data_IF_236828523991
#
_entry.id   IF_236828523991
#
_cell.length_a   1.000
_cell.length_b   1.000
_cell.length_c   1.000
_cell.angle_alpha   90.00
_cell.angle_beta   90.00
_cell.angle_gamma   90.00
#
_symmetry.space_group_name_H-M   'P 1'
#
loop_
_entity.id
_entity.type
_entity.pdbx_description
1 polymer ?
#
# COMPACT_ATOMS: atom_id res chain seq x y z
N UNK A 1 -5.04 -41.27 5.16
CA UNK A 1 -5.28 -40.57 3.35
C UNK A 1 -5.83 -39.15 3.39
N UNK A 2 -4.94 -38.59 3.26
CA UNK A 2 -5.54 -36.96 2.71
C UNK A 2 -5.41 -37.09 1.39
N UNK A 3 -6.59 -36.49 0.71
CA UNK A 3 -7.24 -36.45 -0.84
C UNK A 3 -6.19 -35.97 -1.49
N UNK A 4 -5.81 -36.50 -2.45
CA UNK A 4 -5.12 -36.35 -4.02
C UNK A 4 -5.17 -35.03 -4.42
N UNK A 5 -6.44 -34.55 -4.24
CA UNK A 5 -7.24 -33.50 -4.82
C UNK A 5 -6.91 -31.77 -3.80
N UNK A 6 -6.44 -32.51 -2.38
CA UNK A 6 -6.63 -31.07 -1.93
C UNK A 6 -4.93 -29.87 -2.11
N UNK A 7 -3.88 -31.18 -2.50
CA UNK A 7 -2.54 -30.61 -3.49
C UNK A 7 -2.88 -29.44 -4.19
N UNK A 8 -3.48 -29.84 -4.95
CA UNK A 8 -3.62 -28.93 -6.19
C UNK A 8 -4.58 -27.31 -5.85
N UNK A 9 -5.59 -27.56 -4.97
CA UNK A 9 -6.36 -26.48 -4.81
C UNK A 9 -5.23 -25.15 -3.32
N UNK A 10 -4.44 -25.80 -2.45
CA UNK A 10 -3.85 -25.03 -1.97
C UNK A 10 -2.61 -24.44 -2.65
N UNK A 11 -1.68 -25.24 -3.81
CA UNK A 11 -0.95 -24.34 -4.31
C UNK A 11 -1.58 -22.90 -4.77
N UNK A 12 -3.39 -23.58 -5.71
CA UNK A 12 -3.82 -22.23 -6.35
C UNK A 12 -3.86 -21.45 -5.21
N UNK A 13 -4.27 -21.22 -4.10
CA UNK A 13 -4.16 -20.64 -3.44
C UNK A 13 -2.95 -19.49 -2.67
N UNK A 14 -2.32 -20.22 -2.84
CA UNK A 14 -0.29 -19.74 -2.23
C UNK A 14 -0.30 -18.77 -3.70
N UNK A 15 -0.61 -19.40 -5.04
CA UNK A 15 -0.01 -18.75 -5.85
C UNK A 15 -1.10 -17.03 -6.31
N UNK A 16 -2.23 -17.60 -6.00
CA UNK A 16 -3.00 -16.01 -5.85
C UNK A 16 -2.40 -15.28 -4.56
N UNK A 17 -2.18 -15.65 -3.10
CA UNK A 17 -1.79 -14.97 -2.33
C UNK A 17 -0.47 -13.90 -2.37
N UNK A 18 0.54 -14.73 -3.51
CA UNK A 18 2.06 -14.46 -3.66
C UNK A 18 1.53 -13.30 -4.75
N UNK A 19 0.85 -13.44 -6.06
CA UNK A 19 0.53 -12.16 -6.76
C UNK A 19 -0.35 -11.06 -5.68
N UNK A 20 -1.53 -11.27 -4.91
CA UNK A 20 -1.48 -10.09 -4.02
C UNK A 20 -0.44 -9.67 -3.35
N UNK A 21 -0.24 -10.37 -2.80
CA UNK A 21 1.58 -9.85 -2.12
C UNK A 21 1.81 -8.63 -2.67
N UNK A 22 2.68 -9.20 -4.24
CA UNK A 22 3.25 -8.21 -5.16
C UNK A 22 2.34 -7.31 -5.60
N UNK A 23 1.31 -7.36 -5.71
CA UNK A 23 0.46 -6.34 -5.73
C UNK A 23 0.30 -4.84 -5.01
N UNK A 24 0.35 -5.85 -3.31
CA UNK A 24 0.52 -4.76 -1.82
C UNK A 24 1.84 -3.67 -2.33
N UNK A 25 2.91 -4.91 -2.66
CA UNK A 25 4.17 -4.35 -2.80
C UNK A 25 3.70 -3.40 -3.79
N UNK A 26 3.56 -3.42 -4.84
CA UNK A 26 3.63 -2.19 -6.10
C UNK A 26 2.94 -1.30 -5.37
N UNK A 27 1.41 -1.83 -5.06
CA UNK A 27 1.01 -0.08 -4.90
C UNK A 27 1.28 0.61 -3.73
N UNK A 28 1.77 0.07 -2.75
CA UNK A 28 2.51 0.42 -1.40
C UNK A 28 3.76 1.31 -1.70
N UNK A 29 4.57 1.25 -2.81
CA UNK A 29 5.52 2.21 -3.74
C UNK A 29 4.81 3.35 -4.57
N UNK A 30 4.03 2.96 -5.17
CA UNK A 30 2.98 3.42 -6.17
C UNK A 30 2.65 4.82 -4.72
N UNK A 31 1.91 4.55 -3.91
CA UNK A 31 1.28 4.92 -2.80
C UNK A 31 2.39 6.65 -2.24
N UNK A 32 3.22 5.52 -1.97
CA UNK A 32 4.41 6.09 -0.88
C UNK A 32 5.11 7.25 -2.14
N UNK A 33 5.44 6.97 -3.31
CA UNK A 33 5.53 8.33 -4.60
C UNK A 33 5.10 9.52 -4.59
N UNK A 34 3.68 8.90 -4.92
CA UNK A 34 2.36 10.03 -5.46
C UNK A 34 2.74 10.95 -3.93
N UNK A 35 2.72 10.28 -2.39
CA UNK A 35 2.60 11.12 -1.55
C UNK A 35 3.66 12.04 -1.09
N UNK A 36 4.91 11.51 -1.64
CA UNK A 36 6.53 12.30 -1.76
C UNK A 36 6.03 12.90 -2.93
N UNK A 37 6.00 12.98 -4.04
CA UNK A 37 5.21 13.95 -5.34
C UNK A 37 4.27 14.77 -4.80
N UNK A 38 3.43 14.87 -4.25
CA UNK A 38 2.67 15.43 -3.61
C UNK A 38 3.29 16.20 -2.34
N UNK A 39 4.08 16.18 -1.58
CA UNK A 39 4.91 17.00 -0.74
C UNK A 39 5.84 17.64 -1.16
N UNK A 40 6.53 17.30 -2.24
CA UNK A 40 7.09 17.77 -2.93
C UNK A 40 6.61 19.37 -3.95
N UNK A 41 5.30 19.39 -4.51
CA UNK A 41 4.61 20.03 -4.73
C UNK A 41 3.98 21.37 -4.03
N UNK A 42 3.96 20.60 -2.52
CA UNK A 42 3.93 21.38 -1.16
C UNK A 42 5.28 22.36 -1.32
N UNK A 43 6.56 22.03 -0.88
CA UNK A 43 7.86 22.53 -0.79
C UNK A 43 7.80 23.46 -2.13
N UNK A 44 7.71 23.15 -3.32
CA UNK A 44 8.04 23.69 -4.71
C UNK A 44 6.80 24.76 -4.61
N UNK A 45 6.33 24.91 -3.76
CA UNK A 45 4.93 26.21 -3.94
C UNK A 45 5.03 26.83 -2.42
N UNK A 46 5.74 26.41 -1.30
CA UNK A 46 6.30 27.41 -0.40
C UNK A 46 7.36 27.94 -0.86
N UNK A 47 8.14 27.41 -2.09
CA UNK A 47 9.71 28.85 -2.51
C UNK A 47 9.14 29.58 -3.44
N UNK A 48 8.47 29.09 -4.64
CA UNK A 48 8.33 29.84 -5.79
C UNK A 48 7.25 31.08 -5.68
N UNK A 49 6.57 30.59 -4.56
CA UNK A 49 5.14 31.45 -4.41
C UNK A 49 5.83 33.10 -3.73
N UNK A 50 6.91 33.25 -3.11
CA UNK A 50 7.38 34.49 -2.11
C UNK A 50 8.63 34.75 -3.37
N UNK A 51 8.98 34.16 -3.96
CA UNK A 51 10.07 34.39 -4.86
C UNK A 51 9.71 34.78 -5.73
N UNK A 52 8.42 34.72 -6.25
CA UNK A 52 7.47 35.64 -7.62
C UNK A 52 6.72 36.52 -7.06
N UNK A 53 6.63 36.75 -5.95
CA UNK A 53 6.24 38.03 -5.37
C UNK A 53 7.45 39.30 -5.36
N UNK A 54 8.31 38.70 -4.96
CA UNK A 54 9.57 39.76 -5.04
C UNK A 54 10.25 39.87 -5.79
N UNK A 55 10.34 39.07 -6.93
CA UNK A 55 10.89 39.32 -8.40
C UNK A 55 10.31 40.60 -8.96
N UNK A 56 8.91 40.95 -9.00
CA UNK A 56 7.57 41.46 -9.61
C UNK A 56 7.20 41.40 -10.99
N UNK A 57 8.15 39.77 -11.26
CA UNK A 57 7.44 38.97 -12.57
C UNK A 57 5.95 38.50 -12.36
N UNK A 58 5.43 39.35 -13.29
CA UNK A 58 4.17 39.47 -13.70
C UNK A 58 4.04 37.62 -14.31
N UNK A 59 4.60 36.86 -14.39
CA UNK A 59 4.06 35.88 -14.82
C UNK A 59 2.47 35.09 -14.35
N UNK A 60 1.91 36.15 -14.36
CA UNK A 60 0.24 36.39 -13.83
C UNK A 60 -0.97 34.74 -14.50
N UNK A 61 -0.31 33.90 -15.16
CA UNK A 61 -0.71 33.06 -15.96
C UNK A 61 -0.58 31.80 -14.92
N UNK A 62 -1.07 31.28 -13.85
CA UNK A 62 -0.31 31.60 -12.40
C UNK A 62 -0.06 30.40 -11.20
N UNK A 63 0.83 30.61 -10.81
CA UNK A 63 0.87 28.89 -9.96
C UNK A 63 0.28 28.24 -9.66
N UNK A 64 -1.27 28.91 -8.85
CA UNK A 64 -2.46 28.18 -8.41
C UNK A 64 -2.75 27.08 -9.56
N UNK A 65 -3.26 27.70 -11.12
CA UNK A 65 -3.22 26.87 -12.18
C UNK A 65 -2.27 25.95 -11.65
N UNK A 66 -1.05 26.15 -12.07
CA UNK A 66 -0.20 24.82 -12.11
C UNK A 66 -0.05 23.82 -11.43
N UNK A 67 -0.51 24.60 -9.79
CA UNK A 67 -0.09 23.72 -8.60
C UNK A 67 -1.53 23.02 -8.57
N UNK A 68 -2.48 23.15 -8.91
CA UNK A 68 -3.79 22.52 -8.92
C UNK A 68 -3.49 21.64 -9.94
N UNK A 69 -3.43 21.94 -11.23
CA UNK A 69 -3.87 20.54 -12.77
C UNK A 69 -2.36 19.43 -11.81
N UNK A 70 -0.91 19.59 -11.24
CA UNK A 70 -0.66 18.47 -10.56
C UNK A 70 -1.05 18.05 -9.44
N UNK A 71 -1.15 18.79 -8.45
CA UNK A 71 -1.34 18.25 -6.84
C UNK A 71 -2.64 17.72 -6.88
N UNK A 72 -4.01 18.41 -7.87
CA UNK A 72 -5.09 17.31 -7.25
C UNK A 72 -5.22 16.44 -8.12
N UNK A 73 -4.76 16.00 -9.48
CA UNK A 73 -4.48 14.53 -10.04
C UNK A 73 -3.73 13.42 -9.26
N UNK A 74 -2.62 14.16 -8.79
CA UNK A 74 -1.67 13.32 -7.86
C UNK A 74 -2.40 12.53 -6.65
N UNK A 75 -3.17 13.58 -5.93
CA UNK A 75 -4.20 13.35 -4.97
C UNK A 75 -4.63 12.09 -4.74
N UNK A 76 -5.66 12.54 -5.89
CA UNK A 76 -6.75 11.35 -6.49
C UNK A 76 -6.09 10.23 -7.16
N UNK A 77 -5.12 10.27 -7.87
CA UNK A 77 -4.39 9.14 -7.84
C UNK A 77 -3.85 8.27 -6.47
N UNK A 78 -3.28 8.91 -5.81
CA UNK A 78 -2.83 8.28 -4.11
C UNK A 78 -3.99 7.97 -3.69
N UNK A 79 -5.38 8.54 -3.57
CA UNK A 79 -6.84 8.18 -2.87
C UNK A 79 -6.71 6.77 -3.47
N UNK A 80 -7.61 7.00 -4.27
CA UNK A 80 -7.61 5.64 -5.78
C UNK A 80 -6.41 3.99 -5.44
N UNK A 81 -4.86 4.92 -5.63
CA UNK A 81 -4.09 3.28 -4.82
C UNK A 81 -4.49 2.95 -3.63
N UNK A 82 -4.68 3.87 -2.80
CA UNK A 82 -4.55 3.50 -1.21
C UNK A 82 -6.02 2.70 -1.17
N UNK A 83 -7.02 2.99 -1.97
CA UNK A 83 -8.26 1.87 -1.89
C UNK A 83 -8.35 0.59 -2.26
N UNK A 84 -7.28 1.07 -3.53
CA UNK A 84 -7.06 -0.74 -4.24
C UNK A 84 -5.93 -1.61 -3.11
N UNK A 85 -5.01 -0.92 -2.52
CA UNK A 85 -4.40 -1.33 -1.96
C UNK A 85 -5.12 -2.26 -0.28
N UNK A 86 -6.55 -1.62 0.53
CA UNK A 86 -7.08 -1.58 0.98
C UNK A 86 -7.83 -2.75 0.73
N UNK A 87 -8.61 -2.73 -0.32
CA UNK A 87 -9.21 -3.84 -1.14
C UNK A 87 -8.51 -5.09 -1.04
N UNK A 88 -7.06 -5.27 -2.09
CA UNK A 88 -6.33 -6.05 -1.99
C UNK A 88 -5.57 -6.52 -0.73
N UNK A 89 -5.37 -5.99 0.27
CA UNK A 89 -5.16 -6.04 1.75
C UNK A 89 -6.54 -7.02 2.35
N UNK A 90 -7.67 -6.52 2.05
CA UNK A 90 -8.75 -7.00 3.03
C UNK A 90 -9.05 -8.47 2.75
N UNK A 91 -8.59 -8.89 1.00
CA UNK A 91 -9.18 -10.20 0.48
C UNK A 91 -8.35 -10.79 0.71
N UNK A 92 -6.83 -10.74 0.88
CA UNK A 92 -5.61 -11.43 0.90
C UNK A 92 -5.60 -11.93 2.53
N UNK A 93 -6.15 -10.79 3.24
CA UNK A 93 -6.78 -11.59 4.58
C UNK A 93 -7.55 -12.62 4.71
N UNK A 94 -8.71 -12.54 4.13
CA UNK A 94 -9.44 -13.64 4.15
C UNK A 94 -9.01 -14.46 3.42
N UNK A 95 -8.15 -14.62 2.52
CA UNK A 95 -7.27 -15.76 1.85
C UNK A 95 -6.20 -16.48 2.83
N UNK A 96 -5.35 -15.14 4.19
CA UNK A 96 -4.64 -16.21 4.85
C UNK A 96 -5.29 -16.83 5.87
N UNK A 97 -6.49 -15.97 6.39
CA UNK A 97 -7.33 -17.06 7.24
C UNK A 97 -7.83 -18.48 6.69
N UNK A 98 -8.21 -18.69 6.03
CA UNK A 98 -8.42 -19.97 4.99
C UNK A 98 -7.37 -20.69 4.98
N UNK A 99 -6.45 -20.23 4.48
CA UNK A 99 -4.79 -21.30 3.97
C UNK A 99 -4.61 -21.25 6.01
N UNK A 100 -4.90 -20.70 6.09
CA UNK A 100 -4.18 -20.93 8.12
C UNK A 100 -5.15 -22.11 8.89
N UNK A 101 -6.49 -21.94 8.32
CA UNK A 101 -7.25 -22.69 9.02
C UNK A 101 -7.14 -24.16 8.43
N UNK A 102 -6.91 -24.14 6.91
CA UNK A 102 -6.57 -25.88 6.31
C UNK A 102 -5.19 -26.22 6.74
N UNK A 103 -4.08 -25.45 7.32
CA UNK A 103 -2.86 -25.49 7.93
C UNK A 103 -2.99 -26.06 9.21
N UNK A 104 -3.78 -25.74 9.91
CA UNK A 104 -4.34 -26.15 11.62
C UNK A 104 -5.16 -27.12 11.52
N UNK A 105 -6.55 -27.14 10.85
CA UNK A 105 -7.24 -28.48 10.58
C UNK A 105 -6.45 -30.01 10.64
N UNK A 106 -5.14 -29.58 9.27
CA UNK A 106 -4.30 -30.77 9.08
C UNK A 106 -2.85 -31.15 10.41
N UNK A 107 -2.83 -29.90 10.86
CA UNK A 107 -2.03 -30.40 12.52
C UNK A 107 -3.60 -31.31 13.15
N UNK A 108 -4.26 -30.61 13.67
CA UNK A 108 -5.26 -31.49 14.65
C UNK A 108 -5.75 -32.69 14.41
N UNK A 109 -5.04 -33.32 12.88
CA UNK A 109 -4.97 -34.74 12.36
C UNK A 109 -4.20 -35.16 12.45
N UNK A 110 -3.37 -34.70 12.83
CA UNK A 110 -2.01 -35.64 13.61
C UNK A 110 -1.52 -35.57 15.11
N UNK A 111 -2.85 -35.84 16.00
CA UNK A 111 -2.79 -36.04 17.65
C UNK A 111 -2.83 -37.68 17.71
N UNK A 112 -3.13 -38.58 16.17
CA UNK A 112 -3.01 -40.07 16.43
C UNK A 112 -1.44 -40.08 16.22
N UNK A 113 -0.60 -40.09 17.07
CA UNK A 113 0.86 -40.10 17.16
C UNK A 113 1.64 -39.66 16.29
N UNK A 114 2.83 -38.97 17.22
CA UNK A 114 4.23 -38.44 16.85
C UNK A 114 4.65 -39.23 15.70
N UNK A 115 4.28 -38.99 14.10
CA UNK A 115 5.23 -39.75 13.30
C UNK A 115 6.75 -38.77 13.21
N UNK A 116 7.77 -39.38 13.11
CA UNK A 116 9.03 -38.41 12.98
C UNK A 116 9.07 -37.52 11.60
N UNK A 117 9.40 -36.29 12.12
CA UNK A 117 9.47 -35.38 11.26
C UNK A 117 10.27 -35.50 9.99
N UNK A 118 9.55 -35.96 8.52
CA UNK A 118 10.32 -36.30 7.35
C UNK A 118 10.38 -35.07 6.89
N UNK A 119 11.72 -34.71 6.46
CA UNK A 119 12.51 -33.29 5.74
C UNK A 119 11.67 -33.12 4.61
N UNK A 120 10.49 -33.22 4.46
CA UNK A 120 9.86 -32.24 3.39
C UNK A 120 9.27 -31.36 3.41
N UNK A 121 9.91 -30.45 4.29
CA UNK A 121 9.63 -29.10 5.19
C UNK A 121 9.84 -27.97 4.15
N UNK A 122 10.57 -27.95 2.70
CA UNK A 122 10.58 -26.91 2.25
C UNK A 122 9.13 -26.13 1.55
N UNK A 123 8.49 -27.29 1.21
CA UNK A 123 6.85 -26.44 1.47
C UNK A 123 6.02 -25.87 2.07
N UNK A 124 6.77 -26.33 3.01
CA UNK A 124 6.08 -25.72 4.62
C UNK A 124 7.03 -24.29 5.06
N UNK A 125 7.96 -24.12 4.74
CA UNK A 125 9.26 -23.14 4.50
C UNK A 125 8.36 -21.96 3.73
N UNK A 126 8.32 -22.30 2.43
CA UNK A 126 7.78 -21.52 1.72
C UNK A 126 6.50 -21.02 2.10
N UNK A 127 5.41 -21.71 2.13
CA UNK A 127 4.59 -20.99 2.85
C UNK A 127 4.36 -19.97 3.97
N UNK A 128 5.03 -20.60 5.01
CA UNK A 128 5.44 -19.79 6.23
C UNK A 128 6.13 -18.59 5.60
N UNK A 129 7.24 -18.63 4.69
CA UNK A 129 7.82 -17.41 4.65
C UNK A 129 6.63 -16.18 3.81
N UNK A 130 6.10 -16.85 2.74
CA UNK A 130 4.87 -16.01 2.10
C UNK A 130 3.38 -15.50 3.42
N UNK A 131 3.23 -16.34 4.09
CA UNK A 131 2.48 -15.72 4.88
C UNK A 131 3.17 -14.54 5.64
N UNK A 132 4.39 -14.93 6.25
CA UNK A 132 4.93 -13.49 6.99
C UNK A 132 5.18 -12.61 6.00
N UNK A 133 5.53 -12.92 4.56
CA UNK A 133 5.96 -11.50 3.20
C UNK A 133 4.24 -10.79 3.20
N UNK A 134 3.17 -11.44 3.17
CA UNK A 134 2.29 -10.95 2.99
C UNK A 134 1.87 -10.06 4.66
N UNK A 135 2.17 -10.86 5.88
CA UNK A 135 2.01 -9.64 6.86
C UNK A 135 2.77 -8.40 7.28
N UNK A 136 3.81 -8.61 6.65
CA UNK A 136 4.95 -7.10 6.22
C UNK A 136 4.36 -6.39 5.58
N UNK A 137 3.68 -7.08 4.03
CA UNK A 137 3.40 -5.82 3.15
C UNK A 137 2.25 -5.77 3.23
N UNK A 138 1.37 -6.11 4.00
CA UNK A 138 0.26 -5.11 4.61
C UNK A 138 -0.18 -3.98 5.33
N UNK A 139 1.34 -3.42 5.67
CA UNK A 139 1.51 -2.54 6.42
C UNK A 139 2.59 -1.48 4.91
N UNK A 140 1.71 -0.21 5.26
CA UNK A 140 2.46 0.97 4.69
C UNK A 140 3.69 1.57 4.69
N UNK A 141 5.27 2.12 4.15
CA UNK A 141 6.30 1.96 4.10
C UNK A 141 6.19 3.11 5.23
N UNK A 142 5.70 3.82 5.73
CA UNK A 142 6.06 4.91 6.69
C UNK A 142 4.87 4.79 8.15
N UNK A 143 4.32 3.91 7.50
CA UNK A 143 3.50 3.64 9.24
C UNK A 143 3.09 2.11 9.65
N UNK A 144 4.12 1.36 10.29
CA UNK A 144 3.86 0.17 10.46
C UNK A 144 2.49 -0.30 11.48
N UNK A 145 1.79 0.73 11.73
CA UNK A 145 1.18 1.20 12.95
C UNK A 145 0.09 0.65 12.04
N UNK A 146 -1.48 0.41 13.19
CA UNK A 146 -2.83 0.29 12.63
C UNK A 146 -3.46 2.06 12.36
N UNK A 147 -3.76 1.78 11.18
CA UNK A 147 -4.27 3.11 10.66
C UNK A 147 -2.98 4.50 9.87
N UNK A 148 -1.85 3.53 9.41
CA UNK A 148 -1.11 3.81 8.07
C UNK A 148 -1.93 4.50 7.44
N UNK A 149 -2.86 3.87 6.83
CA UNK A 149 -3.84 4.21 5.37
C UNK A 149 -4.00 5.87 6.06
N UNK A 150 -4.94 5.75 6.59
CA UNK A 150 -5.71 6.88 7.27
C UNK A 150 -4.29 8.70 7.09
N UNK A 151 -3.31 8.23 7.40
CA UNK A 151 -2.19 9.06 7.94
C UNK A 151 -1.62 9.18 6.52
N UNK A 152 -1.30 8.35 5.31
CA UNK A 152 -1.22 8.79 3.83
C UNK A 152 -2.65 9.52 3.04
N UNK A 153 -3.51 8.93 3.56
CA UNK A 153 -4.76 10.10 3.04
C UNK A 153 -4.96 11.20 3.39
N UNK A 154 -4.52 11.46 4.74
CA UNK A 154 -4.75 12.89 4.96
C UNK A 154 -3.63 14.04 4.69
N UNK A 155 -2.11 12.93 4.38
CA UNK A 155 -1.42 13.96 3.89
C UNK A 155 -1.94 14.56 2.27
N UNK A 156 -2.20 13.48 1.65
CA UNK A 156 -2.87 13.65 0.08
C UNK A 156 -3.78 14.25 0.22
N UNK A 157 -4.24 14.78 0.97
CA UNK A 157 -5.61 15.57 1.42
C UNK A 157 -5.28 17.18 1.21
N UNK A 158 -4.30 17.31 3.14
CA UNK A 158 -3.85 18.18 3.62
C UNK A 158 -2.72 19.00 2.51
N UNK A 159 -1.49 18.21 2.03
CA UNK A 159 -0.31 18.12 1.12
C UNK A 159 -1.34 19.41 -0.07
N UNK A 160 -1.59 19.37 -1.00
CA UNK A 160 -2.50 19.96 -2.32
C UNK A 160 -3.31 21.19 -1.49
N UNK A 161 -4.20 21.20 -0.60
CA UNK A 161 -5.03 22.00 -0.20
C UNK A 161 -4.31 23.34 0.33
N UNK A 162 -3.12 22.62 1.20
CA UNK A 162 -2.13 23.85 1.69
C UNK A 162 -1.44 24.72 0.56
N UNK A 163 -0.99 23.88 -0.15
CA UNK A 163 -0.05 24.45 -1.69
C UNK A 163 -1.10 25.57 -2.41
N UNK A 164 -2.47 25.15 -2.16
CA UNK A 164 -3.23 25.75 -3.13
C UNK A 164 -3.80 27.08 -2.30
N UNK A 165 -3.98 26.67 -1.18
CA UNK A 165 -4.27 28.19 -0.11
C UNK A 165 -3.41 28.71 -0.60
N UNK A 166 -2.28 27.87 0.04
CA UNK A 166 -0.73 29.22 -0.01
C UNK A 166 -0.88 30.36 -1.52
N UNK A 167 -0.80 29.20 -2.56
CA UNK A 167 -0.98 30.02 -4.29
C UNK A 167 -2.20 30.91 -4.29
N UNK A 168 -3.09 31.02 -3.31
CA UNK A 168 -3.91 31.98 -3.71
C UNK A 168 -3.46 32.87 -2.69
N UNK A 169 -3.48 32.92 -1.14
CA UNK A 169 -3.26 34.18 -0.34
C UNK A 169 -2.21 35.03 -0.73
N UNK A 170 -1.20 34.39 -1.75
CA UNK A 170 -0.29 35.72 -1.96
C UNK A 170 0.20 36.05 -3.12
N UNK A 171 -1.25 35.97 -3.90
CA UNK A 171 -1.68 36.73 -5.25
C UNK A 171 -2.19 38.37 -4.98
N UNK A 172 -1.00 39.02 -5.00
CA UNK A 172 -1.37 40.47 -4.84
C UNK A 172 -2.75 41.19 -5.41
#
# INVERSE_FOLDING_TARGET
MADSKTKPALIQQLDQLSRETRGLERLAEVIFNLTAANILVLLLSMFLTPFQYLMETSFLFPNFFVIATFAVPLSFMALYSLRGFERIKYVGRVRLEEISDELHWNQSLMDRRPAPLTPNSKADVEVRILLKRFSINEKLPFTAREGGETVYALVNIVAPLTAIALSIFTQP
#
